data_IF_644307546966
#
_entry.id   IF_644307546966
#
_cell.length_a   1.000
_cell.length_b   1.000
_cell.length_c   1.000
_cell.angle_alpha   90.00
_cell.angle_beta   90.00
_cell.angle_gamma   90.00
#
_symmetry.space_group_name_H-M   'P 1'
#
loop_
_entity.id
_entity.type
_entity.pdbx_description
1 polymer ?
#
# COMPACT_ATOMS: atom_id res chain seq x y z
N UNK A 1 -4.72 19.17 10.06
CA UNK A 1 -5.30 17.52 9.93
C UNK A 1 -4.11 17.05 10.42
N UNK A 2 -3.39 17.18 9.24
CA UNK A 2 -2.17 16.54 8.64
C UNK A 2 -1.05 17.05 9.30
N UNK A 3 -0.75 18.02 9.71
CA UNK A 3 0.10 18.67 10.90
C UNK A 3 -0.05 18.17 12.04
N UNK A 4 -1.38 17.75 12.69
CA UNK A 4 -1.58 17.94 13.93
C UNK A 4 -1.08 15.93 14.47
N UNK A 5 -1.75 15.27 13.04
CA UNK A 5 -1.24 13.92 13.46
C UNK A 5 0.35 13.58 13.72
N UNK A 6 1.27 14.33 12.61
CA UNK A 6 2.43 14.45 12.54
C UNK A 6 3.00 14.83 14.02
N UNK A 7 2.87 15.63 15.10
CA UNK A 7 2.77 16.57 15.93
C UNK A 7 2.65 15.33 17.14
N UNK A 8 0.86 14.73 17.04
CA UNK A 8 0.79 13.95 17.92
C UNK A 8 1.50 12.42 18.04
N UNK A 9 1.77 12.14 16.80
CA UNK A 9 3.05 10.92 16.53
C UNK A 9 4.02 11.01 17.05
N UNK A 10 4.70 12.35 16.45
CA UNK A 10 6.09 12.45 17.10
C UNK A 10 6.38 12.82 18.59
N UNK A 11 4.90 13.06 19.93
CA UNK A 11 5.34 13.38 20.89
C UNK A 11 5.09 11.90 21.69
N UNK A 12 4.85 10.64 21.05
CA UNK A 12 4.57 9.77 21.37
C UNK A 12 5.51 8.40 21.64
N UNK A 13 6.34 9.04 20.63
CA UNK A 13 7.67 8.10 20.15
C UNK A 13 8.93 9.03 20.24
N UNK A 14 9.58 9.18 21.66
CA UNK A 14 10.92 9.24 21.94
C UNK A 14 12.03 8.07 21.28
N UNK A 15 11.09 6.96 20.86
CA UNK A 15 11.81 5.30 20.19
C UNK A 15 10.62 5.09 19.25
N UNK A 16 11.51 5.23 17.96
CA UNK A 16 10.83 4.48 16.46
C UNK A 16 9.62 5.18 16.40
N UNK A 17 9.88 5.99 15.06
CA UNK A 17 9.18 7.22 14.44
C UNK A 17 8.75 6.64 13.21
N UNK A 18 7.84 6.02 12.62
CA UNK A 18 7.48 5.86 11.32
C UNK A 18 6.05 6.50 11.04
N UNK A 19 5.86 7.02 10.24
CA UNK A 19 4.26 8.17 10.37
C UNK A 19 3.70 8.02 8.79
N UNK A 20 3.04 7.76 9.05
CA UNK A 20 1.77 7.58 7.60
C UNK A 20 0.28 8.67 7.38
N UNK A 21 0.17 8.88 6.76
CA UNK A 21 -0.91 9.26 5.83
C UNK A 21 -1.21 8.14 4.60
N UNK A 22 -2.62 7.59 4.84
CA UNK A 22 -2.77 6.54 3.13
C UNK A 22 -2.30 5.51 4.11
N UNK A 23 -2.33 4.03 3.41
CA UNK A 23 -2.09 2.92 3.94
C UNK A 23 -0.26 2.65 3.99
N UNK A 24 0.32 2.97 4.97
CA UNK A 24 1.76 2.72 4.97
C UNK A 24 2.20 1.25 5.77
N UNK A 25 3.38 1.38 5.26
CA UNK A 25 4.43 -0.07 5.54
C UNK A 25 5.54 0.04 6.19
N UNK A 26 6.34 -0.07 7.47
CA UNK A 26 7.35 -0.29 7.65
C UNK A 26 8.48 -1.31 7.83
N UNK A 27 9.40 -1.73 7.35
CA UNK A 27 9.75 -2.85 7.24
C UNK A 27 11.75 -2.49 8.46
N UNK A 28 11.78 -3.25 9.28
CA UNK A 28 13.29 -3.92 9.97
C UNK A 28 12.89 -2.92 12.05
N UNK A 29 13.51 -3.35 12.95
CA UNK A 29 13.50 -2.93 14.47
C UNK A 29 13.37 -1.02 14.28
N UNK A 30 14.80 -0.61 13.63
CA UNK A 30 14.25 0.58 13.19
C UNK A 30 13.44 1.60 12.27
N UNK A 31 12.61 0.61 11.72
CA UNK A 31 12.43 1.17 10.17
C UNK A 31 13.26 1.92 9.09
N UNK A 32 13.90 0.60 8.51
CA UNK A 32 14.76 0.77 7.57
C UNK A 32 14.42 1.87 6.02
N UNK A 33 12.98 0.99 6.13
CA UNK A 33 12.12 1.73 4.85
C UNK A 33 10.78 1.67 5.58
N UNK A 34 10.20 2.47 4.48
CA UNK A 34 8.89 2.88 4.63
C UNK A 34 8.57 3.11 3.29
N UNK A 35 6.92 2.14 3.36
CA UNK A 35 5.79 1.99 2.30
C UNK A 35 4.49 2.57 2.36
N UNK A 36 4.05 3.94 1.89
CA UNK A 36 2.58 4.04 1.41
C UNK A 36 2.06 3.21 -0.07
N UNK A 37 0.88 2.51 0.16
CA UNK A 37 -0.03 1.50 -0.56
C UNK A 37 -0.83 2.67 -1.71
N UNK A 38 -0.46 3.73 -1.29
CA UNK A 38 -1.51 4.44 -2.30
C UNK A 38 -2.65 5.31 -1.30
N UNK A 39 -3.30 5.95 -2.21
CA UNK A 39 -4.36 7.13 -1.55
C UNK A 39 -3.56 8.29 -0.71
N UNK A 40 -2.57 8.76 -1.28
CA UNK A 40 -1.03 9.41 -0.51
C UNK A 40 -2.40 11.00 0.18
N UNK A 41 -3.03 11.01 -0.61
CA UNK A 41 -4.19 11.98 -0.82
C UNK A 41 -5.54 12.03 -0.88
N UNK A 42 -6.49 12.89 -0.68
CA UNK A 42 -7.82 12.85 -0.92
C UNK A 42 -8.53 13.75 -2.16
N UNK A 43 -7.92 13.20 -3.53
CA UNK A 43 -8.38 14.30 -4.78
C UNK A 43 -7.49 15.32 -4.94
N UNK A 44 -6.79 15.89 -4.08
CA UNK A 44 -5.90 17.32 -3.85
C UNK A 44 -4.87 17.28 -3.72
N UNK A 45 -3.80 16.91 -4.75
CA UNK A 45 -2.58 16.80 -5.30
C UNK A 45 -1.79 17.71 -4.91
N UNK A 46 -2.34 18.97 -5.02
CA UNK A 46 -1.66 20.13 -4.43
C UNK A 46 -0.94 19.46 -2.59
N UNK A 47 -1.00 18.35 -2.07
CA UNK A 47 -0.62 18.45 -1.21
C UNK A 47 -0.05 17.55 -0.59
N UNK A 48 1.00 16.98 -2.04
CA UNK A 48 1.67 15.77 -2.17
C UNK A 48 3.27 16.68 -1.74
N UNK A 49 4.02 18.01 -1.70
CA UNK A 49 5.05 18.58 -1.35
C UNK A 49 4.48 18.31 0.29
N UNK A 50 3.47 18.16 1.35
CA UNK A 50 2.97 18.17 2.20
C UNK A 50 3.95 17.03 2.93
N UNK A 51 3.14 16.26 2.46
CA UNK A 51 3.50 14.76 2.61
C UNK A 51 4.71 14.06 2.26
N UNK A 52 5.51 14.90 1.27
CA UNK A 52 6.99 14.83 1.33
C UNK A 52 7.90 15.21 2.01
N UNK A 53 7.73 16.51 2.88
CA UNK A 53 8.15 16.48 3.84
C UNK A 53 7.91 16.29 5.21
N UNK A 54 6.86 15.31 5.58
CA UNK A 54 6.18 14.63 6.30
C UNK A 54 6.60 13.43 6.00
N UNK A 55 7.34 12.65 5.63
CA UNK A 55 7.95 11.26 5.15
C UNK A 55 9.40 11.90 5.62
N UNK A 56 10.05 13.06 4.69
CA UNK A 56 11.25 12.86 5.01
C UNK A 56 11.94 13.64 6.06
N UNK A 57 11.07 14.22 7.19
CA UNK A 57 10.91 14.30 8.22
C UNK A 57 11.18 12.80 9.52
N UNK A 58 11.02 11.83 8.29
CA UNK A 58 11.24 10.47 9.53
C UNK A 58 12.62 9.57 8.87
N UNK A 59 13.42 10.56 8.43
CA UNK A 59 15.05 10.24 7.99
C UNK A 59 15.33 8.67 7.45
N UNK A 60 14.22 8.35 6.81
CA UNK A 60 14.54 6.57 6.42
C UNK A 60 13.59 6.85 4.54
N UNK A 61 14.35 5.81 4.09
CA UNK A 61 13.99 5.99 2.40
C UNK A 61 12.48 5.60 2.23
N UNK A 62 11.81 6.18 1.60
CA UNK A 62 10.26 6.13 1.49
C UNK A 62 9.80 5.50 -0.39
N UNK A 63 8.90 4.51 -0.18
CA UNK A 63 8.23 4.15 -1.26
C UNK A 63 7.00 4.18 -1.45
N UNK A 64 6.51 4.78 -2.71
CA UNK A 64 5.11 5.69 -2.90
C UNK A 64 4.98 4.33 -3.75
N UNK A 65 3.32 3.87 -3.53
CA UNK A 65 2.52 3.52 -4.49
C UNK A 65 1.56 4.40 -4.69
N UNK A 66 1.18 4.29 -6.36
CA UNK A 66 -0.01 5.55 -6.26
C UNK A 66 -1.91 4.92 -5.98
N UNK A 67 -2.61 5.61 -6.14
CA UNK A 67 -4.30 5.12 -5.53
C UNK A 67 -4.73 5.75 -6.07
N UNK A 68 -6.39 5.59 -6.00
CA UNK A 68 -6.94 6.10 -7.04
C UNK A 68 -7.71 7.54 -6.70
N UNK A 69 -7.17 8.23 -5.31
CA UNK A 69 -7.32 9.31 -4.96
C UNK A 69 -6.21 10.21 -5.15
N UNK A 70 -5.07 9.57 -5.88
CA UNK A 70 -3.60 10.31 -6.56
C UNK A 70 -3.62 10.64 -8.04
N UNK A 71 -4.58 10.29 -8.60
CA UNK A 71 -5.05 10.57 -10.07
C UNK A 71 -4.83 11.99 -10.48
N UNK A 72 -4.45 12.44 -12.04
CA UNK A 72 -5.07 13.62 -12.44
C UNK A 72 -6.55 13.22 -13.14
N UNK A 73 -7.52 13.74 -12.38
CA UNK A 73 -8.73 13.26 -12.77
C UNK A 73 -9.04 13.79 -14.28
N UNK A 74 -8.12 14.76 -14.77
CA UNK A 74 -8.65 15.81 -15.90
C UNK A 74 -8.19 14.69 -16.79
N UNK A 75 -7.35 14.18 -16.96
CA UNK A 75 -6.47 13.17 -17.93
C UNK A 75 -7.39 12.66 -18.89
N UNK A 76 -7.06 12.66 -20.10
CA UNK A 76 -7.73 11.77 -21.24
C UNK A 76 -7.44 9.99 -21.24
N UNK A 77 -6.23 9.66 -20.70
CA UNK A 77 -6.41 8.87 -20.48
C UNK A 77 -5.56 8.39 -19.50
N UNK A 78 -5.76 6.93 -19.29
CA UNK A 78 -4.60 5.70 -17.96
C UNK A 78 -2.86 6.33 -18.25
N UNK A 79 -2.53 6.42 -19.79
CA UNK A 79 -1.15 7.00 -19.91
C UNK A 79 -0.99 7.75 -19.05
N UNK A 80 -1.74 9.41 -18.71
CA UNK A 80 -1.33 10.69 -18.10
C UNK A 80 -2.58 10.59 -17.13
N UNK A 81 -2.78 9.86 -16.49
CA UNK A 81 -3.45 9.95 -15.00
C UNK A 81 -2.17 10.01 -14.02
N UNK A 82 -1.22 9.42 -14.27
CA UNK A 82 -0.52 10.00 -12.64
C UNK A 82 0.65 11.01 -13.54
N UNK A 83 0.69 11.72 -13.95
CA UNK A 83 1.76 12.83 -14.32
C UNK A 83 2.23 13.54 -13.35
N UNK A 84 1.54 14.38 -12.44
CA UNK A 84 1.23 15.30 -11.21
C UNK A 84 2.01 13.93 -10.07
N UNK A 85 2.02 12.74 -9.88
CA UNK A 85 2.41 11.76 -9.18
C UNK A 85 3.34 11.41 -9.36
N UNK A 86 3.92 11.14 -10.84
CA UNK A 86 5.03 11.19 -11.42
C UNK A 86 6.73 12.22 -10.90
N UNK A 87 5.87 13.42 -11.16
CA UNK A 87 6.37 14.54 -11.35
C UNK A 87 6.76 14.66 -9.64
N UNK A 88 6.36 14.04 -8.42
CA UNK A 88 6.55 14.13 -7.06
C UNK A 88 7.52 13.39 -6.70
N UNK A 89 6.71 12.29 -6.90
CA UNK A 89 7.40 10.65 -6.47
C UNK A 89 7.92 9.72 -7.19
N UNK A 90 8.38 10.16 -8.42
CA UNK A 90 8.97 9.45 -9.32
C UNK A 90 8.37 8.28 -10.10
N UNK A 91 9.03 7.50 -10.59
CA UNK A 91 8.41 6.43 -11.28
C UNK A 91 7.20 5.88 -11.00
N UNK A 92 5.88 4.90 -11.03
CA UNK A 92 4.70 4.77 -10.46
C UNK A 92 5.15 2.90 -10.38
N UNK A 93 6.05 2.34 -11.37
CA UNK A 93 6.72 1.28 -11.52
C UNK A 93 7.71 0.94 -11.85
N UNK A 94 8.25 0.43 -10.34
CA UNK A 94 9.96 0.07 -10.16
C UNK A 94 9.90 -0.85 -9.17
N UNK A 95 11.29 -1.40 -9.21
CA UNK A 95 12.09 -2.32 -8.24
C UNK A 95 13.00 -1.32 -6.90
N UNK A 96 12.83 -2.16 -5.97
CA UNK A 96 13.47 -1.92 -4.65
C UNK A 96 14.16 -2.93 -4.26
N UNK A 97 15.96 -2.78 -3.79
CA UNK A 97 16.30 -4.26 -3.56
C UNK A 97 17.05 -4.01 -2.22
N UNK A 98 16.71 -4.90 -1.24
CA UNK A 98 17.28 -5.19 0.05
C UNK A 98 18.10 -6.07 0.14
N UNK A 99 18.79 -6.16 1.47
CA UNK A 99 19.63 -7.83 1.07
C UNK A 99 18.56 -8.66 1.36
N UNK A 100 17.54 -8.95 2.00
CA UNK A 100 16.92 -9.89 2.46
C UNK A 100 15.75 -9.51 1.83
N UNK A 101 15.33 -8.77 0.93
CA UNK A 101 14.00 -8.41 -0.13
C UNK A 101 14.40 -7.67 -1.14
N UNK A 102 13.09 -8.38 -2.04
CA UNK A 102 13.29 -7.49 -3.47
C UNK A 102 11.67 -6.67 -3.44
N UNK A 103 11.55 -5.67 -3.64
CA UNK A 103 9.90 -4.91 -3.58
C UNK A 103 9.94 -4.77 -4.92
N UNK A 104 8.49 -4.88 -5.36
CA UNK A 104 8.14 -4.23 -6.26
C UNK A 104 6.79 -3.46 -6.40
N UNK A 105 6.99 -2.32 -6.83
CA UNK A 105 5.89 -1.01 -6.73
C UNK A 105 5.66 -1.48 -8.15
N UNK A 106 3.79 -1.12 -8.01
CA UNK A 106 3.19 -1.12 -9.23
C UNK A 106 2.16 -0.39 -9.23
N UNK A 107 1.93 0.56 -10.40
CA UNK A 107 0.58 1.43 -10.39
C UNK A 107 -0.49 -0.07 -10.79
N UNK A 108 -1.37 -0.47 -10.14
CA UNK A 108 -2.62 -0.83 -10.38
C UNK A 108 -3.67 -0.37 -10.11
N UNK A 109 -4.26 0.96 -10.49
CA UNK A 109 -5.20 1.82 -10.99
C UNK A 109 -5.22 2.28 -12.25
N UNK A 110 -6.21 1.04 -12.88
CA UNK A 110 -6.29 1.61 -14.16
C UNK A 110 -7.49 2.55 -14.43
N UNK A 111 -7.14 3.81 -15.29
CA UNK A 111 -8.05 5.18 -14.83
C UNK A 111 -9.24 4.80 -16.62
N UNK A 112 -10.17 5.10 -15.77
CA UNK A 112 -11.20 4.85 -17.43
C UNK A 112 -12.01 6.20 -17.17
N UNK A 113 -11.25 7.38 -18.01
CA UNK A 113 -12.37 8.96 -18.11
C UNK A 113 -13.50 8.43 -18.50
N UNK A 114 -14.40 9.32 -17.55
CA UNK A 114 -15.76 8.80 -18.28
C UNK A 114 -16.91 7.63 -17.96
N UNK A 115 -16.19 7.14 -17.24
CA UNK A 115 -16.73 6.02 -16.09
C UNK A 115 -16.87 6.17 -14.66
N UNK A 116 -18.01 5.10 -14.65
CA UNK A 116 -18.39 5.10 -12.67
C UNK A 116 -18.10 3.71 -12.29
N UNK A 117 -17.07 3.12 -11.43
CA UNK A 117 -16.15 4.27 -10.83
C UNK A 117 -15.14 4.60 -12.17
N UNK A 118 -14.57 5.67 -12.13
CA UNK A 118 -13.42 6.41 -12.78
C UNK A 118 -12.26 5.30 -13.26
N UNK A 119 -12.41 4.30 -12.30
CA UNK A 119 -10.80 3.31 -12.01
C UNK A 119 -11.42 1.25 -12.10
N UNK A 120 -10.33 0.91 -12.53
CA UNK A 120 -10.47 -0.41 -11.73
C UNK A 120 -8.85 -0.51 -11.82
N UNK A 121 -8.72 -2.13 -10.61
CA UNK A 121 -7.70 -2.91 -10.70
C UNK A 121 -6.92 -3.43 -11.49
N UNK A 122 -5.97 -2.99 -11.74
CA UNK A 122 -5.65 -4.01 -12.97
C UNK A 122 -3.84 -3.51 -13.51
N UNK A 123 -3.58 -4.24 -13.88
CA UNK A 123 -1.57 -4.04 -14.92
C UNK A 123 -2.07 -3.71 -16.29
N UNK A 124 -1.06 -2.90 -16.52
CA UNK A 124 -0.50 -2.47 -18.14
C UNK A 124 0.24 -2.99 -18.56
N UNK A 125 0.27 -3.14 -20.11
CA UNK A 125 1.15 -4.17 -20.81
C UNK A 125 2.48 -3.71 -20.66
N UNK A 126 2.72 -2.75 -20.38
CA UNK A 126 4.21 -1.96 -20.16
C UNK A 126 4.75 -2.47 -18.58
N UNK A 127 3.71 -2.78 -17.89
CA UNK A 127 4.34 -3.51 -16.57
C UNK A 127 4.87 -4.88 -16.49
N UNK A 128 3.51 -5.48 -17.03
CA UNK A 128 3.69 -6.90 -17.90
C UNK A 128 5.29 -7.03 -18.69
N UNK A 129 5.73 -6.25 -19.36
CA UNK A 129 7.36 -6.26 -20.01
C UNK A 129 8.02 -6.03 -19.21
N UNK A 130 7.79 -5.47 -18.26
CA UNK A 130 8.95 -4.71 -17.13
C UNK A 130 9.03 -5.91 -16.42
N UNK A 131 7.77 -6.63 -15.57
CA UNK A 131 7.98 -7.85 -14.73
C UNK A 131 8.73 -9.07 -15.43
N UNK A 132 8.53 -9.34 -16.98
CA UNK A 132 8.82 -10.43 -17.68
C UNK A 132 10.82 -10.51 -17.71
N UNK A 133 10.96 -9.06 -17.78
CA UNK A 133 12.25 -8.48 -17.83
C UNK A 133 13.06 -8.67 -16.27
N UNK A 134 12.67 -7.99 -15.72
CA UNK A 134 13.39 -7.78 -14.38
C UNK A 134 13.09 -9.58 -13.33
N UNK A 135 11.78 -10.11 -13.45
CA UNK A 135 11.61 -11.17 -12.54
C UNK A 135 12.75 -12.13 -12.84
N UNK A 136 13.36 -12.55 -13.96
CA UNK A 136 14.40 -13.54 -14.12
C UNK A 136 15.69 -12.94 -13.20
N UNK A 137 15.67 -11.70 -12.98
CA UNK A 137 17.35 -11.30 -12.21
C UNK A 137 16.91 -11.85 -10.88
N UNK A 138 15.88 -11.58 -10.21
CA UNK A 138 15.63 -11.62 -8.94
C UNK A 138 16.17 -12.92 -8.20
N UNK A 139 17.16 -12.95 -7.19
CA UNK A 139 17.11 -14.06 -6.19
C UNK A 139 15.75 -14.73 -5.81
N UNK A 140 15.76 -15.74 -5.95
CA UNK A 140 14.43 -16.94 -5.48
C UNK A 140 14.94 -17.61 -3.68
N UNK A 141 16.15 -16.58 -3.33
CA UNK A 141 15.98 -17.02 -1.79
C UNK A 141 15.91 -16.04 -0.69
N UNK A 142 15.13 -14.82 -1.52
CA UNK A 142 14.53 -13.69 -0.46
C UNK A 142 13.38 -13.93 -0.52
N UNK A 143 12.32 -12.85 0.06
CA UNK A 143 11.02 -12.46 -0.32
C UNK A 143 11.09 -11.24 -1.10
N UNK A 144 10.05 -11.73 -1.95
CA UNK A 144 9.81 -10.71 -3.25
C UNK A 144 8.19 -10.11 -2.71
N UNK A 145 8.11 -8.70 -2.26
CA UNK A 145 7.32 -8.13 -1.62
C UNK A 145 6.47 -7.47 -3.09
N UNK A 146 5.33 -7.53 -3.76
CA UNK A 146 4.70 -6.67 -4.26
C UNK A 146 3.50 -5.52 -3.45
N UNK A 147 4.10 -4.38 -3.52
CA UNK A 147 2.99 -3.14 -3.15
C UNK A 147 2.60 -2.42 -4.31
N UNK A 148 0.68 -2.50 -4.16
CA UNK A 148 0.09 -2.50 -4.91
C UNK A 148 -0.78 -1.24 -4.22
N UNK A 149 -1.79 -0.75 -5.26
CA UNK A 149 -3.32 -0.06 -3.79
C UNK A 149 -4.41 -1.11 -4.20
N UNK A 150 -5.09 -1.62 -5.22
CA UNK A 150 -6.21 -2.32 -4.91
C UNK A 150 -5.75 -3.54 -4.70
N UNK A 151 -6.71 -4.17 -4.31
CA UNK A 151 -6.37 -5.78 -3.60
C UNK A 151 -6.56 -6.31 -4.38
N UNK A 152 -6.23 -7.86 -4.76
CA UNK A 152 -6.04 -9.13 -5.75
C UNK A 152 -7.24 -9.42 -5.89
N UNK A 153 -7.78 -9.47 -4.55
CA UNK A 153 -9.46 -9.80 -4.51
C UNK A 153 -10.00 -9.22 -4.16
N UNK A 154 -11.46 -9.51 -4.82
CA UNK A 154 -12.63 -8.40 -5.02
C UNK A 154 -13.38 -7.81 -4.44
N UNK A 155 -12.85 -6.70 -3.43
CA UNK A 155 -13.84 -6.13 -2.47
C UNK A 155 -15.21 -5.86 -2.32
N UNK A 156 -15.59 -6.63 -3.90
CA UNK A 156 -17.59 -6.26 -3.51
C UNK A 156 -18.19 -7.60 -3.92
N UNK A 157 -19.06 -8.03 -3.17
CA UNK A 157 -19.92 -9.55 -4.01
C UNK A 157 -19.91 -9.62 -5.79
N UNK A 158 -19.34 -10.84 -6.23
CA UNK A 158 -20.28 -10.67 -7.72
C UNK A 158 -19.31 -8.93 -8.48
N UNK A 159 -18.81 -8.30 -8.18
CA UNK A 159 -18.35 -7.33 -9.14
C UNK A 159 -16.91 -8.00 -8.86
N UNK A 160 -16.13 -7.25 -10.60
CA UNK A 160 -14.60 -7.60 -10.64
C UNK A 160 -14.28 -5.73 -10.57
N UNK A 161 -13.80 -5.87 -9.22
CA UNK A 161 -12.91 -4.90 -8.74
C UNK A 161 -11.15 -4.97 -9.29
N UNK A 162 -10.66 -6.05 -9.55
CA UNK A 162 -9.47 -6.19 -10.24
C UNK A 162 -9.56 -6.93 -11.28
N UNK A 163 -9.08 -6.77 -12.46
CA UNK A 163 -8.98 -7.35 -13.71
C UNK A 163 -8.41 -9.02 -13.66
N UNK A 164 -9.57 -10.03 -13.59
CA UNK A 164 -9.07 -11.33 -13.23
C UNK A 164 -8.27 -12.03 -13.77
N UNK A 165 -7.99 -11.13 -15.41
CA UNK A 165 -6.98 -11.66 -17.04
C UNK A 165 -5.65 -11.10 -15.83
N UNK A 166 -5.62 -10.01 -15.51
CA UNK A 166 -4.34 -9.38 -15.34
C UNK A 166 -3.64 -10.45 -13.71
N UNK A 167 -4.42 -10.02 -12.81
CA UNK A 167 -4.54 -11.20 -11.71
C UNK A 167 -3.92 -12.48 -12.25
N UNK A 168 -4.54 -13.10 -12.97
CA UNK A 168 -3.95 -14.64 -13.58
C UNK A 168 -3.12 -14.81 -14.15
N UNK A 169 -2.67 -13.95 -15.16
CA UNK A 169 -1.25 -13.50 -15.69
C UNK A 169 -0.33 -13.02 -14.81
N UNK A 170 -0.22 -12.33 -13.75
CA UNK A 170 0.60 -11.86 -13.07
C UNK A 170 1.27 -12.92 -11.72
N UNK A 171 -0.01 -14.05 -11.48
CA UNK A 171 0.09 -14.96 -10.41
C UNK A 171 1.10 -16.36 -11.34
N UNK A 172 1.20 -16.08 -12.65
CA UNK A 172 1.50 -17.05 -13.63
C UNK A 172 3.16 -16.47 -13.51
N UNK A 173 3.41 -15.58 -13.21
CA UNK A 173 4.93 -15.07 -13.20
C UNK A 173 5.60 -14.96 -12.10
N UNK A 174 4.98 -15.15 -11.15
CA UNK A 174 5.28 -15.24 -9.83
C UNK A 174 5.00 -16.45 -8.65
N UNK A 175 4.70 -17.57 -9.74
CA UNK A 175 4.39 -18.82 -9.26
C UNK A 175 5.51 -19.75 -8.78
N UNK A 176 6.59 -19.86 -9.44
CA UNK A 176 8.07 -20.27 -9.24
C UNK A 176 8.56 -19.16 -7.98
N UNK A 177 8.47 -18.69 -7.36
CA UNK A 177 9.09 -18.05 -6.46
C UNK A 177 8.48 -18.64 -5.20
N UNK A 178 9.27 -19.16 -4.05
CA UNK A 178 9.18 -19.14 -3.04
C UNK A 178 8.04 -18.68 -1.95
N UNK A 179 9.09 -17.50 -1.72
CA UNK A 179 8.39 -16.58 -0.89
C UNK A 179 7.85 -15.31 -1.41
N UNK A 180 6.89 -15.22 -1.63
CA UNK A 180 6.00 -13.80 -2.05
C UNK A 180 5.17 -13.69 -1.25
N UNK A 181 5.00 -11.65 -0.84
CA UNK A 181 3.87 -11.52 -0.20
C UNK A 181 3.74 -10.18 -1.33
N UNK A 182 2.07 -10.25 -1.06
CA UNK A 182 1.53 -8.87 -1.68
C UNK A 182 1.40 -8.03 -0.84
N UNK A 183 1.24 -6.85 -0.91
CA UNK A 183 0.68 -5.83 0.34
C UNK A 183 -0.28 -4.87 -0.51
N UNK A 184 -1.14 -4.53 -0.32
CA UNK A 184 -2.54 -3.89 -0.80
C UNK A 184 -3.29 -3.04 0.03
N UNK A 185 -3.95 -1.95 -0.14
CA UNK A 185 -4.46 -0.93 0.71
C UNK A 185 -5.85 -0.95 0.41
N UNK A 186 -6.69 0.20 0.28
CA UNK A 186 -8.03 0.64 -0.66
C UNK A 186 -9.44 0.38 -0.28
N UNK A 187 -9.09 -0.74 0.62
CA UNK A 187 -10.51 -1.09 0.87
C UNK A 187 -10.68 -1.00 2.65
N UNK A 188 -9.83 -0.19 3.38
CA UNK A 188 -9.71 0.55 4.75
C UNK A 188 -10.11 -0.64 5.65
N UNK A 189 -9.91 -1.60 5.52
CA UNK A 189 -9.64 -2.78 6.29
C UNK A 189 -8.68 -3.53 6.70
N UNK A 190 -8.28 -4.44 8.16
CA UNK A 190 -7.64 -5.75 7.75
C UNK A 190 -7.69 -6.77 7.54
N UNK A 191 -7.14 -7.24 6.57
CA UNK A 191 -7.41 -8.49 6.09
C UNK A 191 -5.85 -9.71 5.55
N UNK A 192 -6.01 -10.75 5.93
CA UNK A 192 -5.34 -11.79 5.55
C UNK A 192 -5.84 -12.38 4.18
N UNK A 193 -5.98 -12.47 3.23
CA UNK A 193 -6.11 -13.28 2.44
C UNK A 193 -4.95 -14.51 1.46
N UNK A 194 -5.52 -15.76 1.27
CA UNK A 194 -4.33 -16.53 1.11
C UNK A 194 -5.18 -17.21 -0.24
N UNK A 195 -4.41 -16.74 -1.55
CA UNK A 195 -5.11 -16.90 -3.18
C UNK A 195 -4.57 -18.36 -3.45
N UNK A 196 -5.07 -19.11 -3.86
CA UNK A 196 -5.31 -21.00 -4.40
C UNK A 196 -5.71 -20.90 -5.65
N UNK A 197 -6.05 -21.97 -6.51
CA UNK A 197 -6.28 -22.09 -7.64
C UNK A 197 -7.47 -21.29 -7.97
N UNK A 198 -8.46 -21.40 -7.17
CA UNK A 198 -9.78 -20.47 -7.31
C UNK A 198 -9.47 -19.16 -7.59
N UNK A 199 -8.18 -18.23 -7.27
CA UNK A 199 -8.64 -17.12 -7.47
C UNK A 199 -6.95 -17.08 -8.86
N UNK A 200 -6.90 -18.12 -9.55
CA UNK A 200 -5.52 -18.51 -10.51
C UNK A 200 -4.27 -18.45 -10.08
N UNK A 201 -4.10 -18.84 -8.21
CA UNK A 201 -2.84 -19.20 -8.54
C UNK A 201 -2.36 -20.73 -8.04
N UNK A 202 -1.09 -20.77 -8.74
CA UNK A 202 -0.96 -22.07 -8.76
C UNK A 202 0.85 -22.67 -8.45
N UNK A 203 0.96 -21.58 -7.50
CA UNK A 203 2.35 -21.69 -6.92
C UNK A 203 2.23 -23.09 -5.74
N UNK A 204 3.82 -23.46 -5.25
CA UNK A 204 3.70 -24.26 -4.29
C UNK A 204 2.87 -24.16 -2.88
N UNK A 205 2.98 -22.90 -3.18
CA UNK A 205 2.17 -22.94 -1.51
C UNK A 205 1.23 -21.43 -1.67
N UNK A 206 -0.10 -21.77 -0.73
CA UNK A 206 -1.00 -20.28 -0.56
C UNK A 206 -0.22 -19.23 -0.66
N UNK A 207 -0.56 -18.00 -1.83
CA UNK A 207 0.37 -17.03 -1.72
C UNK A 207 -0.45 -15.80 -0.57
N UNK A 208 -0.09 -15.23 -0.25
CA UNK A 208 -0.42 -14.28 1.32
C UNK A 208 -0.65 -13.12 0.20
N UNK A 209 -1.91 -12.60 0.69
CA UNK A 209 -1.64 -11.03 0.14
C UNK A 209 -2.36 -10.49 2.36
N UNK A 210 -1.63 -9.30 1.97
CA UNK A 210 -2.15 -8.56 3.42
C UNK A 210 -2.63 -7.24 2.76
N UNK A 211 -3.90 -6.90 2.67
CA UNK A 211 -4.62 -6.04 2.82
C UNK A 211 -4.66 -5.18 4.08
N UNK A 212 -3.88 -3.85 4.13
CA UNK A 212 -3.34 -2.90 4.63
C UNK A 212 -4.22 -2.34 5.59
N UNK A 213 -4.81 -2.23 6.62
CA UNK A 213 -5.85 -0.55 6.99
C UNK A 213 -5.41 0.49 6.84
N UNK A 214 -5.94 1.87 6.76
CA UNK A 214 -5.58 2.70 6.55
C UNK A 214 -5.33 3.96 7.45
N UNK A 215 -3.88 4.24 7.50
CA UNK A 215 -3.46 5.37 8.49
C UNK A 215 -5.05 6.72 8.76
N UNK A 216 -5.56 7.03 7.60
CA UNK A 216 -7.10 7.95 8.28
C UNK A 216 -8.06 7.38 8.72
N UNK A 217 -7.66 5.55 8.73
CA UNK A 217 -9.00 4.66 9.27
C UNK A 217 -10.47 5.19 8.76
N UNK A 218 -11.52 5.26 9.21
CA UNK A 218 -12.71 5.86 8.64
C UNK A 218 -12.64 7.03 8.29
N UNK A 219 -11.61 7.78 7.62
CA UNK A 219 -11.44 8.90 6.95
C UNK A 219 -11.69 10.27 8.11
N UNK A 220 -11.28 10.41 8.97
CA UNK A 220 -11.20 11.27 10.79
C UNK A 220 -12.68 11.41 10.95
N UNK A 221 -13.68 10.65 10.84
CA UNK A 221 -14.81 10.98 10.70
C UNK A 221 -15.52 10.50 11.96
N UNK A 222 -14.91 9.99 12.49
CA UNK A 222 -15.22 10.50 14.63
C UNK A 222 -15.24 11.27 15.52
N UNK A 223 -15.53 10.95 17.13
CA UNK A 223 -16.03 12.20 17.72
C UNK A 223 -14.02 12.61 17.79
N UNK A 224 -14.27 13.39 18.43
CA UNK A 224 -12.58 14.43 18.12
C UNK A 224 -12.47 14.10 20.06
N UNK A 225 -11.31 13.60 20.35
CA UNK A 225 -10.32 13.83 20.92
C UNK A 225 -9.74 15.08 22.16
N UNK A 226 -9.39 15.28 23.04
CA UNK A 226 -9.21 16.11 23.51
C UNK A 226 -8.42 17.36 22.88
N UNK A 227 -7.10 17.01 21.95
CA UNK A 227 -6.56 17.49 21.08
C UNK A 227 -7.02 17.89 19.81
N UNK A 228 -8.53 17.68 19.45
CA UNK A 228 -9.56 17.62 18.40
C UNK A 228 -9.03 16.50 17.69
N UNK A 229 -8.45 15.85 17.62
CA UNK A 229 -8.05 14.98 16.34
C UNK A 229 -9.49 13.71 16.68
N UNK A 230 -10.23 13.61 15.16
CA UNK A 230 -11.00 12.82 15.50
C UNK A 230 -10.88 11.26 15.36
N UNK A 231 -11.80 10.50 16.10
CA UNK A 231 -11.99 9.09 16.10
C UNK A 231 -11.39 8.43 14.93
N UNK A 232 -10.80 7.33 14.43
CA UNK A 232 -11.02 7.10 12.56
C UNK A 232 -10.59 5.09 12.84
N UNK A 233 -11.57 4.93 13.85
CA UNK A 233 -11.53 3.39 13.61
C UNK A 233 -12.19 3.23 12.67
N UNK A 234 -11.43 2.14 11.91
CA UNK A 234 -11.84 1.29 10.50
C UNK A 234 -13.22 0.54 10.59
N UNK A 235 -14.11 0.02 9.24
CA UNK A 235 -15.18 -0.41 9.38
C UNK A 235 -15.15 -2.24 10.03
N UNK A 236 -14.00 -2.07 10.39
CA UNK A 236 -14.06 -3.44 10.37
C UNK A 236 -13.54 -3.43 12.25
N UNK A 237 -13.78 -2.40 13.06
CA UNK A 237 -13.22 -2.66 14.46
C UNK A 237 -11.55 -2.30 14.41
N UNK A 238 -10.99 -1.74 13.62
CA UNK A 238 -9.44 -1.84 13.95
C UNK A 238 -9.40 -0.70 14.21
N UNK A 239 -8.66 -0.22 15.29
CA UNK A 239 -8.00 1.23 14.99
C UNK A 239 -7.06 2.29 14.19
N UNK A 240 -7.28 2.88 13.43
CA UNK A 240 -6.21 3.71 12.39
C UNK A 240 -4.44 3.45 12.90
N UNK A 241 -4.04 3.07 11.97
CA UNK A 241 -2.82 3.17 12.48
C UNK A 241 -1.59 2.39 11.48
N UNK A 242 -0.57 1.57 11.71
CA UNK A 242 0.08 1.04 10.48
C UNK A 242 0.79 0.17 10.73
N UNK A 243 0.88 -0.81 9.69
CA UNK A 243 1.41 -1.73 9.82
C UNK A 243 3.16 -1.81 9.80
N UNK A 244 3.92 -3.22 10.33
CA UNK A 244 5.52 -3.07 10.23
C UNK A 244 5.33 -4.44 10.04
N UNK A 245 6.49 -5.06 8.80
CA UNK A 245 6.88 -5.86 8.02
C UNK A 245 8.12 -5.67 8.96
N UNK A 246 8.74 -6.96 9.17
CA UNK A 246 9.85 -7.57 9.96
C UNK A 246 10.00 -8.82 8.35
N UNK A 247 11.48 -8.40 7.86
CA UNK A 247 11.73 -9.13 6.95
C UNK A 247 12.88 -10.34 7.65
N UNK A 248 13.18 -11.87 7.30
CA UNK A 248 14.29 -12.32 8.15
C UNK A 248 15.17 -12.83 6.62
N UNK A 249 16.09 -13.91 7.26
CA UNK A 249 16.86 -14.19 5.89
C UNK A 249 16.17 -15.62 5.57
N UNK A 250 16.06 -16.14 4.43
CA UNK A 250 15.28 -16.90 4.14
C UNK A 250 14.07 -16.74 3.49
N UNK A 251 13.45 -15.18 2.97
CA UNK A 251 12.33 -15.11 2.82
C UNK A 251 11.49 -15.02 3.85
N UNK A 252 11.36 -15.70 5.16
CA UNK A 252 10.78 -15.23 6.21
C UNK A 252 10.49 -13.88 6.49
N UNK A 253 9.11 -13.74 7.18
CA UNK A 253 8.62 -12.73 7.61
C UNK A 253 7.54 -12.52 8.39
N UNK A 254 7.59 -11.80 9.56
CA UNK A 254 6.66 -11.38 10.43
C UNK A 254 5.66 -9.85 10.18
N UNK A 255 4.66 -9.92 10.69
CA UNK A 255 3.59 -8.92 10.09
C UNK A 255 2.79 -8.50 11.51
N UNK A 256 2.81 -7.56 11.80
CA UNK A 256 2.29 -6.83 13.00
C UNK A 256 1.57 -5.31 12.68
N UNK A 257 0.63 -5.10 13.60
CA UNK A 257 -0.45 -4.11 13.44
C UNK A 257 -0.43 -2.91 14.85
N UNK A 258 0.32 -1.55 14.28
CA UNK A 258 0.30 -0.67 15.14
C UNK A 258 -0.63 0.17 15.45
N UNK A 259 -1.83 0.57 16.13
CA UNK A 259 -2.76 1.48 16.84
C UNK A 259 -1.76 2.71 16.62
N UNK A 260 -2.35 3.88 15.86
CA UNK A 260 -2.06 5.17 16.04
C UNK A 260 -1.94 6.26 17.43
N UNK A 261 -3.26 5.34 18.45
CA UNK A 261 -3.03 5.53 19.46
C UNK A 261 -3.06 4.79 20.37
N UNK A 262 -2.31 4.67 21.74
CA UNK A 262 -2.74 3.61 22.64
C UNK A 262 -4.24 3.18 22.83
N UNK A 263 -4.29 1.73 23.39
CA UNK A 263 -5.51 1.47 23.34
C UNK A 263 -6.44 1.73 24.44
N UNK A 264 -5.23 2.52 25.41
CA UNK A 264 -5.87 3.24 26.64
C UNK A 264 -6.19 4.39 26.53
N UNK A 265 -5.99 5.00 25.56
CA UNK A 265 -6.92 6.43 25.27
C UNK A 265 -7.90 6.35 24.11
N UNK A 266 -8.39 5.03 24.35
CA UNK A 266 -9.93 4.99 23.22
C UNK A 266 -10.73 5.62 24.32
N UNK A 267 -11.52 6.12 23.89
CA UNK A 267 -13.00 7.23 24.72
C UNK A 267 -13.48 6.29 25.09
N UNK A 268 -13.46 6.90 26.55
CA UNK A 268 -14.52 6.24 27.29
C UNK A 268 -16.16 7.02 27.21
#
# INVERSE_FOLDING_TARGET
YQRDIIDSLKKETAIDMGHSFGDFYFSGLAGDLGLSLGDIVDDDLSLFPAVIAATTSLAVPWLHVAGNHDLDFDAASDQDSLLTFRQHFGPDTYAWEEPEANFLILDDVIYQPGKKPAYIGGLRDDQFAFLEAYLPTVPKDRLLVLGVHIPFFDTKPDVETFRHADRARLFALLKDFPHVLLLSGHDHTQRHVRHGPDSGWHGATPLHEYNVGAASGAYWSGVKDAQGIPDATMGDGTPNGYARLQVMAGGEYRLAWHPARDAGTALA
#
